data_IF_063194802197
#
_entry.id   IF_063194802197
#
_cell.length_a   1.000
_cell.length_b   1.000
_cell.length_c   1.000
_cell.angle_alpha   90.00
_cell.angle_beta   90.00
_cell.angle_gamma   90.00
#
_symmetry.space_group_name_H-M   'P 1'
#
loop_
_entity.id
_entity.type
_entity.pdbx_description
1 polymer ?
#
# COMPACT_ATOMS: atom_id res chain seq x y z
N UNK A 1 28.93 -8.04 17.27
CA UNK A 1 27.53 -8.54 17.68
C UNK A 1 26.95 -8.65 15.94
N UNK A 2 26.24 -9.99 15.96
CA UNK A 2 25.98 -10.65 14.43
C UNK A 2 24.80 -9.76 14.28
N UNK A 3 24.52 -9.14 13.17
CA UNK A 3 23.44 -7.60 12.26
C UNK A 3 22.48 -9.41 12.64
N UNK A 4 21.48 -8.94 13.39
CA UNK A 4 20.27 -9.74 12.34
C UNK A 4 19.90 -9.09 11.29
N UNK A 5 19.10 -10.02 10.35
CA UNK A 5 18.86 -9.72 9.10
C UNK A 5 17.20 -8.97 8.96
N UNK A 6 17.68 -8.01 8.31
CA UNK A 6 16.85 -6.78 7.97
C UNK A 6 15.11 -7.21 8.21
N UNK A 7 14.18 -6.67 8.67
CA UNK A 7 12.83 -7.27 8.59
C UNK A 7 12.33 -6.86 6.79
N UNK A 8 12.31 -7.91 5.92
CA UNK A 8 11.88 -7.42 4.46
C UNK A 8 10.67 -7.80 4.33
N UNK A 9 9.52 -6.43 4.29
CA UNK A 9 7.75 -6.04 3.74
C UNK A 9 7.50 -6.02 2.48
N UNK A 10 6.88 -6.49 1.64
CA UNK A 10 6.51 -6.02 0.05
C UNK A 10 5.16 -6.07 0.34
N UNK A 11 4.64 -5.43 -0.64
CA UNK A 11 3.26 -4.85 -0.69
C UNK A 11 3.44 -4.80 -2.32
N UNK A 12 2.01 -5.15 -3.09
CA UNK A 12 1.65 -6.05 -4.14
C UNK A 12 0.07 -5.74 -4.47
N UNK A 13 -0.90 -5.00 -5.11
CA UNK A 13 -1.78 -4.82 -6.17
C UNK A 13 -1.59 -6.29 -7.16
N UNK A 14 -2.39 -7.31 -6.38
CA UNK A 14 -1.91 -8.66 -7.34
C UNK A 14 -3.14 -8.57 -8.62
N UNK A 15 -4.09 -7.50 -8.73
CA UNK A 15 -4.92 -7.75 -9.91
C UNK A 15 -5.64 -8.96 -10.30
N UNK A 16 -6.09 -9.73 -8.66
CA UNK A 16 -6.58 -11.62 -9.06
C UNK A 16 -5.34 -12.40 -8.60
N UNK A 17 -5.15 -12.95 -7.77
CA UNK A 17 -3.62 -13.53 -7.27
C UNK A 17 -3.60 -14.99 -8.04
N UNK A 18 -4.76 -15.54 -8.59
CA UNK A 18 -4.70 -16.56 -9.47
C UNK A 18 -3.97 -16.61 -10.96
N UNK A 19 -4.75 -15.42 -11.44
CA UNK A 19 -3.71 -14.43 -12.71
C UNK A 19 -2.47 -14.79 -12.35
N UNK A 20 -2.12 -14.06 -11.64
CA UNK A 20 -0.76 -13.28 -10.96
C UNK A 20 0.41 -14.56 -10.87
N UNK A 21 -0.28 -16.03 -9.86
CA UNK A 21 0.41 -17.13 -9.70
C UNK A 21 0.89 -17.40 -11.33
N UNK A 22 0.04 -17.76 -12.22
CA UNK A 22 0.05 -18.29 -13.43
C UNK A 22 0.62 -17.28 -14.53
N UNK A 23 1.07 -16.07 -14.25
CA UNK A 23 2.38 -15.44 -14.90
C UNK A 23 3.65 -15.51 -14.46
N UNK A 24 3.72 -16.05 -13.18
CA UNK A 24 5.03 -16.16 -12.51
C UNK A 24 5.44 -15.39 -11.54
N UNK A 25 3.85 -15.00 -10.29
CA UNK A 25 4.19 -14.39 -8.83
C UNK A 25 5.00 -15.34 -7.92
N UNK A 26 4.91 -16.46 -7.95
CA UNK A 26 5.03 -17.43 -7.17
C UNK A 26 7.15 -17.57 -7.17
N UNK A 27 7.57 -17.49 -8.72
CA UNK A 27 8.82 -17.63 -8.73
C UNK A 27 9.62 -16.30 -8.23
N UNK A 28 8.53 -15.31 -8.50
CA UNK A 28 8.96 -13.64 -7.95
C UNK A 28 9.24 -13.63 -6.27
N UNK A 29 8.26 -14.21 -5.44
CA UNK A 29 8.01 -14.70 -4.15
C UNK A 29 9.20 -15.77 -3.72
N UNK A 30 9.62 -17.16 -4.41
CA UNK A 30 10.40 -17.79 -4.08
C UNK A 30 12.16 -17.41 -3.83
N UNK A 31 12.17 -16.19 -4.97
CA UNK A 31 13.47 -15.93 -4.64
C UNK A 31 13.73 -14.25 -4.26
N UNK A 32 12.49 -13.69 -4.00
CA UNK A 32 12.54 -12.48 -3.08
C UNK A 32 13.16 -12.36 -1.67
N UNK A 33 12.71 -13.30 -0.85
CA UNK A 33 12.92 -13.60 0.72
C UNK A 33 12.49 -12.96 1.73
N UNK A 34 11.24 -12.32 0.67
CA UNK A 34 9.89 -11.54 1.81
C UNK A 34 9.33 -12.09 3.10
N UNK A 35 9.54 -11.41 4.12
CA UNK A 35 9.21 -12.07 5.61
C UNK A 35 7.55 -11.57 5.82
N UNK A 36 6.96 -10.59 5.43
CA UNK A 36 5.74 -10.09 5.70
C UNK A 36 5.24 -9.70 4.21
N UNK A 37 3.94 -9.97 3.43
CA UNK A 37 3.49 -9.96 2.34
C UNK A 37 2.37 -9.23 2.15
N UNK A 38 2.18 -8.05 1.98
CA UNK A 38 0.70 -7.47 1.84
C UNK A 38 0.20 -7.65 0.52
N UNK A 39 -0.95 -7.81 0.47
CA UNK A 39 -1.46 -8.35 -1.06
C UNK A 39 -2.75 -7.83 -1.30
N UNK A 40 -3.18 -6.77 -2.11
CA UNK A 40 -4.38 -6.22 -2.55
C UNK A 40 -4.88 -6.59 -3.48
N UNK A 41 -6.11 -6.37 -3.70
CA UNK A 41 -7.25 -6.92 -4.83
C UNK A 41 -6.92 -8.69 -5.03
N UNK A 42 -6.84 -8.83 -4.15
CA UNK A 42 -6.79 -10.95 -4.10
C UNK A 42 -7.69 -11.84 -4.89
N UNK A 43 -9.11 -11.22 -4.94
CA UNK A 43 -10.27 -11.33 -5.85
C UNK A 43 -10.16 -12.96 -6.19
N UNK A 44 -9.84 -13.74 -4.21
CA UNK A 44 -9.78 -15.25 -4.33
C UNK A 44 -10.72 -15.75 -3.04
N UNK A 45 -11.10 -16.63 -2.74
CA UNK A 45 -11.50 -17.27 -1.14
C UNK A 45 -10.18 -17.45 -0.75
N UNK A 46 -10.30 -17.65 0.40
CA UNK A 46 -8.88 -17.65 1.73
C UNK A 46 -8.09 -19.14 1.20
N UNK A 47 -9.32 -19.89 1.12
CA UNK A 47 -7.89 -21.70 0.56
C UNK A 47 -7.57 -21.51 -0.67
N UNK A 48 -8.07 -20.92 -1.89
CA UNK A 48 -7.69 -20.15 -3.10
C UNK A 48 -6.01 -19.68 -2.65
N UNK A 49 -6.08 -18.74 -1.91
CA UNK A 49 -4.83 -18.03 -1.61
C UNK A 49 -4.09 -19.10 -0.44
N UNK A 50 -4.32 -19.81 0.42
CA UNK A 50 -3.46 -20.54 1.13
C UNK A 50 -3.09 -21.54 0.25
N UNK A 51 -4.11 -22.12 -0.74
CA UNK A 51 -3.10 -23.33 -1.60
C UNK A 51 -2.31 -22.43 -2.43
N UNK A 52 -2.21 -21.55 -2.67
CA UNK A 52 -1.15 -21.07 -4.00
C UNK A 52 -0.03 -20.41 -3.40
N UNK A 53 0.22 -19.96 -1.87
CA UNK A 53 1.13 -19.42 -1.06
C UNK A 53 1.80 -20.73 -0.85
N UNK A 54 1.40 -21.84 -0.14
CA UNK A 54 1.48 -22.96 0.59
C UNK A 54 1.37 -22.37 2.30
N UNK A 55 2.10 -24.05 2.86
CA UNK A 55 2.52 -24.08 4.27
C UNK A 55 3.15 -23.25 5.01
N UNK A 56 4.05 -22.90 4.73
CA UNK A 56 5.13 -21.89 5.13
C UNK A 56 4.63 -20.60 5.68
N UNK A 57 3.43 -20.13 4.76
CA UNK A 57 2.86 -19.06 5.19
C UNK A 57 1.62 -19.00 5.83
N UNK A 58 2.04 -17.79 7.56
CA UNK A 58 0.50 -18.02 8.09
C UNK A 58 -0.49 -16.48 7.71
N UNK A 59 -1.71 -16.55 6.76
CA UNK A 59 -2.34 -15.98 6.34
C UNK A 59 -3.58 -15.14 7.20
N UNK A 60 -3.79 -14.16 7.00
CA UNK A 60 -4.24 -13.44 7.18
C UNK A 60 -5.17 -12.68 5.89
N UNK A 61 -6.77 -12.81 5.76
CA UNK A 61 -7.53 -12.29 4.96
C UNK A 61 -8.78 -11.28 5.03
N UNK A 62 -8.89 -10.45 4.66
CA UNK A 62 -10.26 -10.19 4.61
C UNK A 62 -10.65 -9.83 3.26
N UNK A 63 -11.70 -10.62 2.96
CA UNK A 63 -12.04 -10.64 1.30
C UNK A 63 -13.24 -10.45 1.27
N UNK A 64 -13.76 -9.13 0.33
CA UNK A 64 -14.51 -8.53 -0.35
C UNK A 64 -15.65 -9.56 -0.21
N UNK A 65 -17.24 -9.19 0.22
CA UNK A 65 -18.09 -9.58 0.36
C UNK A 65 -18.82 -10.13 -1.47
N UNK A 66 -18.14 -8.84 -2.14
CA UNK A 66 -18.96 -8.95 -2.91
C UNK A 66 -17.35 -9.73 -3.67
N UNK A 67 -18.21 -11.04 -4.74
CA UNK A 67 -17.84 -11.65 -5.25
C UNK A 67 -16.38 -11.37 -6.57
N UNK A 68 -15.23 -11.47 -6.50
CA UNK A 68 -14.02 -11.40 -7.60
C UNK A 68 -13.74 -9.47 -7.49
N UNK A 69 -13.90 -9.21 -6.45
CA UNK A 69 -13.60 -7.83 -6.11
C UNK A 69 -12.59 -7.39 -5.13
N UNK A 70 -12.04 -6.50 -4.81
CA UNK A 70 -10.92 -6.14 -3.92
C UNK A 70 -10.66 -7.11 -3.29
N UNK A 71 -10.57 -7.34 -1.87
CA UNK A 71 -9.89 -8.46 -0.98
C UNK A 71 -8.57 -8.03 -0.97
N UNK A 72 -7.76 -8.07 0.79
CA UNK A 72 -6.92 -7.39 1.04
C UNK A 72 -6.10 -8.37 2.11
N UNK A 73 -4.67 -8.49 1.97
CA UNK A 73 -4.09 -9.91 3.44
C UNK A 73 -3.11 -9.87 3.50
N UNK A 74 -2.60 -10.45 4.63
CA UNK A 74 -0.99 -10.03 4.92
C UNK A 74 -0.81 -12.07 4.98
N UNK A 75 0.30 -11.92 4.30
CA UNK A 75 0.90 -13.33 4.59
C UNK A 75 2.57 -12.80 4.90
N UNK A 76 2.58 -13.67 6.31
CA UNK A 76 3.67 -13.68 7.02
C UNK A 76 4.57 -15.12 7.24
N UNK A 77 5.58 -14.87 7.30
CA UNK A 77 6.80 -16.24 7.86
C UNK A 77 6.17 -16.63 9.15
N UNK A 78 6.52 -15.62 10.41
CA UNK A 78 5.70 -15.40 11.82
C UNK A 78 4.51 -15.00 12.13
N UNK A 79 3.62 -15.50 13.02
CA UNK A 79 2.70 -15.87 13.22
C UNK A 79 2.28 -14.26 13.57
N UNK A 80 1.23 -13.89 13.03
CA UNK A 80 0.97 -11.94 14.13
C UNK A 80 0.24 -12.59 15.55
N UNK A 81 0.14 -11.84 16.08
CA UNK A 81 -0.29 -11.74 17.76
C UNK A 81 -2.14 -11.45 17.95
N UNK A 82 -2.06 -10.88 17.10
CA UNK A 82 -3.48 -9.65 16.91
C UNK A 82 -3.52 -9.37 15.48
N UNK A 83 -4.99 -9.12 15.00
CA UNK A 83 -5.40 -9.11 13.57
C UNK A 83 -6.72 -8.17 13.69
N UNK A 84 -6.58 -7.31 13.30
CA UNK A 84 -8.09 -6.54 13.29
C UNK A 84 -8.73 -6.09 11.64
N UNK A 85 -10.34 -6.40 11.07
CA UNK A 85 -10.29 -5.65 9.78
C UNK A 85 -11.37 -4.46 9.60
N UNK A 86 -11.17 -3.68 10.84
CA UNK A 86 -12.12 -2.61 10.93
C UNK A 86 -11.62 -1.25 10.85
N UNK A 87 -11.81 -0.44 10.25
CA UNK A 87 -11.00 0.68 9.77
C UNK A 87 -12.00 1.98 10.72
N UNK A 88 -12.81 1.54 11.43
CA UNK A 88 -13.55 2.52 12.05
C UNK A 88 -14.89 3.18 11.76
N UNK A 89 -15.03 2.71 10.56
CA UNK A 89 -16.68 3.24 9.83
C UNK A 89 -16.69 1.71 9.14
N UNK A 90 -18.08 1.23 9.73
CA UNK A 90 -18.78 0.22 9.43
C UNK A 90 -19.12 -0.13 8.35
N UNK A 91 -19.26 0.99 7.49
CA UNK A 91 -19.46 0.81 6.16
C UNK A 91 -18.77 0.39 5.19
N UNK A 92 -17.62 0.30 5.59
CA UNK A 92 -16.28 -0.83 5.18
C UNK A 92 -15.49 -1.87 5.69
N UNK A 93 -16.22 -2.27 6.50
CA UNK A 93 -15.98 -3.72 7.35
C UNK A 93 -16.35 -4.92 6.27
N UNK A 94 -16.94 -4.99 5.84
CA UNK A 94 -16.84 -6.27 4.46
C UNK A 94 -16.61 -5.82 3.35
N UNK A 95 -15.69 -4.66 3.13
CA UNK A 95 -15.52 -4.36 1.92
C UNK A 95 -14.17 -4.84 1.32
N UNK A 96 -13.37 -5.78 1.94
CA UNK A 96 -12.33 -6.40 2.28
C UNK A 96 -10.92 -5.19 1.62
N UNK A 97 -11.27 -4.19 2.46
CA UNK A 97 -10.14 -3.13 1.91
C UNK A 97 -9.04 -2.59 2.96
N UNK A 98 -8.89 -3.40 4.32
CA UNK A 98 -8.32 -2.64 5.49
C UNK A 98 -7.92 -3.71 6.54
N UNK A 99 -6.95 -4.29 6.77
CA UNK A 99 -6.55 -5.46 7.69
C UNK A 99 -5.32 -5.22 8.21
N UNK A 100 -5.57 -4.98 9.76
CA UNK A 100 -4.11 -4.85 10.91
C UNK A 100 -3.84 -6.31 10.88
N UNK A 101 -2.49 -6.05 11.45
CA UNK A 101 -1.77 -7.36 12.37
C UNK A 101 -0.54 -6.86 12.79
N UNK A 102 -0.28 -7.05 14.32
CA UNK A 102 0.91 -6.97 15.54
C UNK A 102 1.70 -8.28 15.32
N UNK A 103 2.86 -7.75 14.86
CA UNK A 103 4.19 -9.29 14.72
C UNK A 103 5.15 -8.23 15.76
N UNK A 104 5.49 -9.61 16.32
CA UNK A 104 6.85 -9.49 17.40
C UNK A 104 7.73 -9.52 16.49
N UNK A 105 8.91 -8.41 16.47
CA UNK A 105 10.21 -9.12 15.92
C UNK A 105 11.17 -8.57 16.66
N UNK A 106 11.93 -9.19 16.84
CA UNK A 106 13.64 -9.37 17.93
C UNK A 106 12.84 -8.62 18.96
N UNK A 107 11.74 -8.78 19.52
CA UNK A 107 10.83 -8.11 21.16
C UNK A 107 10.44 -6.44 20.74
N UNK A 108 9.89 -6.16 19.62
CA UNK A 108 9.69 -5.15 19.32
C UNK A 108 8.14 -5.36 18.43
N UNK A 109 6.94 -4.80 18.46
CA UNK A 109 5.82 -4.87 18.37
C UNK A 109 5.88 -4.25 17.15
N UNK A 110 5.62 -4.41 15.94
CA UNK A 110 5.48 -4.23 14.07
C UNK A 110 3.97 -3.61 14.23
N UNK A 111 3.01 -3.00 13.61
CA UNK A 111 2.02 -3.05 13.64
C UNK A 111 1.88 -3.08 12.02
N UNK A 112 1.45 -3.88 11.47
CA UNK A 112 1.42 -3.90 9.44
C UNK A 112 -0.06 -3.66 9.20
N UNK A 113 -0.47 -2.75 8.32
CA UNK A 113 -1.56 -2.76 7.90
C UNK A 113 -1.44 -3.11 5.86
N UNK A 114 -2.30 -3.80 5.43
CA UNK A 114 -2.58 -3.75 4.23
C UNK A 114 -4.08 -3.33 3.89
N UNK A 115 -4.03 -2.17 2.77
CA UNK A 115 -4.72 -1.63 2.74
C UNK A 115 -4.93 -1.41 1.01
N UNK A 116 -6.55 -1.15 0.38
CA UNK A 116 -6.50 -1.08 -0.49
C UNK A 116 -7.63 -0.27 -0.86
N UNK A 117 -7.58 1.65 -1.19
CA UNK A 117 -8.28 2.88 -1.43
C UNK A 117 -8.89 2.32 -2.60
N UNK A 118 -10.24 2.63 -2.66
CA UNK A 118 -10.98 3.13 -3.69
C UNK A 118 -10.19 3.57 -4.56
N UNK A 119 -10.41 3.40 -6.54
CA UNK A 119 -9.99 4.18 -7.56
C UNK A 119 -10.58 5.12 -7.22
N UNK A 120 -11.73 5.22 -7.42
CA UNK A 120 -12.45 6.60 -7.71
C UNK A 120 -13.15 6.70 -8.99
N UNK A 121 -14.28 7.59 -9.15
CA UNK A 121 -14.31 8.14 -10.69
C UNK A 121 -14.98 9.41 -10.34
N UNK A 122 -14.34 10.49 -10.57
CA UNK A 122 -14.77 12.15 -10.70
C UNK A 122 -16.33 12.07 -10.66
N UNK A 123 -16.92 12.96 -9.84
CA UNK A 123 -18.36 13.15 -10.08
C UNK A 123 -19.14 12.08 -10.11
N UNK A 124 -18.90 11.08 -9.05
CA UNK A 124 -19.26 9.58 -9.38
C UNK A 124 -19.83 9.38 -7.93
N UNK A 125 -20.70 8.58 -6.83
CA UNK A 125 -20.62 7.94 -5.96
C UNK A 125 -19.98 7.04 -5.84
N UNK A 126 -18.58 6.85 -6.47
CA UNK A 126 -17.07 5.84 -6.49
C UNK A 126 -16.01 6.84 -5.73
N UNK A 127 -16.19 8.35 -6.48
CA UNK A 127 -15.69 8.96 -5.64
C UNK A 127 -15.79 9.46 -4.16
N UNK A 128 -17.55 9.51 -4.05
CA UNK A 128 -17.87 9.48 -2.81
C UNK A 128 -17.44 8.53 -1.53
N UNK A 129 -17.15 7.49 -2.30
CA UNK A 129 -16.83 6.57 -1.37
C UNK A 129 -15.33 6.69 -1.07
N UNK A 130 -14.87 6.72 -2.11
CA UNK A 130 -13.38 7.46 -1.58
C UNK A 130 -12.83 8.33 -0.82
N UNK A 131 -13.88 9.37 -0.97
CA UNK A 131 -13.61 10.55 0.05
C UNK A 131 -14.03 9.72 1.45
N UNK A 132 -14.74 8.83 1.87
CA UNK A 132 -15.05 8.73 3.31
C UNK A 132 -14.07 7.67 3.53
N UNK A 133 -14.04 6.88 2.59
CA UNK A 133 -12.70 5.88 2.88
C UNK A 133 -11.28 6.91 2.97
N UNK A 134 -10.72 7.91 2.71
CA UNK A 134 -9.91 8.46 3.41
C UNK A 134 -10.00 9.41 4.31
N UNK A 135 -11.30 9.55 4.81
CA UNK A 135 -12.15 10.23 6.12
C UNK A 135 -11.60 9.00 6.93
N UNK A 136 -12.08 7.98 6.63
CA UNK A 136 -11.88 6.99 7.82
C UNK A 136 -10.23 6.34 8.28
N UNK A 137 -9.43 7.25 7.32
CA UNK A 137 -8.10 6.74 7.04
C UNK A 137 -7.84 7.81 8.20
N UNK A 138 -8.04 9.25 7.85
CA UNK A 138 -7.61 10.15 8.46
C UNK A 138 -7.88 10.05 9.90
N UNK A 139 -8.94 9.57 10.58
CA UNK A 139 -9.13 9.14 12.02
C UNK A 139 -8.55 7.74 12.62
N UNK A 140 -8.22 6.70 11.79
CA UNK A 140 -6.92 6.24 12.22
C UNK A 140 -6.20 5.77 11.97
N UNK A 141 -5.15 7.18 11.36
CA UNK A 141 -3.73 7.04 11.29
C UNK A 141 -3.14 7.33 12.52
N UNK A 142 -3.91 8.68 13.14
CA UNK A 142 -3.33 9.15 14.61
C UNK A 142 -3.88 7.72 15.74
N UNK A 143 -4.42 6.91 15.80
CA UNK A 143 -4.89 6.03 16.56
C UNK A 143 -3.76 4.82 16.29
N UNK A 144 -3.63 4.69 15.05
CA UNK A 144 -2.13 3.51 14.99
C UNK A 144 -1.11 4.08 15.73
N UNK A 145 -0.58 5.50 15.31
CA UNK A 145 0.66 6.29 15.76
C UNK A 145 0.67 6.16 17.79
N UNK A 146 -0.44 5.99 18.08
CA UNK A 146 -0.43 5.87 19.23
C UNK A 146 -0.31 4.19 19.79
N UNK A 147 -1.03 3.74 18.84
CA UNK A 147 -0.41 2.18 19.18
C UNK A 147 0.80 1.86 19.20
N UNK A 148 1.31 1.59 18.07
CA UNK A 148 2.72 1.39 18.23
C UNK A 148 3.45 2.40 17.46
N UNK A 149 4.76 2.66 18.31
CA UNK A 149 6.23 3.88 17.67
C UNK A 149 6.41 2.96 16.22
N UNK A 150 6.36 1.90 15.90
CA UNK A 150 6.62 1.25 14.71
C UNK A 150 5.37 0.41 13.94
N UNK A 151 4.54 1.31 13.25
CA UNK A 151 3.19 1.31 12.58
C UNK A 151 3.60 1.24 11.22
N UNK A 152 3.17 0.81 10.20
CA UNK A 152 3.54 0.59 8.62
C UNK A 152 1.81 0.38 7.72
N UNK A 153 1.62 1.60 7.05
CA UNK A 153 0.16 1.68 6.54
C UNK A 153 0.81 1.57 5.20
N UNK A 154 0.45 0.59 4.53
CA UNK A 154 1.23 -0.22 2.70
C UNK A 154 -0.26 -0.96 1.80
N UNK A 155 0.31 -0.44 0.46
CA UNK A 155 -0.69 -0.45 -0.18
C UNK A 155 -1.12 -0.10 -1.30
N UNK A 156 -2.08 -0.50 -2.41
CA UNK A 156 -2.58 0.60 -3.50
C UNK A 156 -3.39 1.26 -2.83
N UNK A 157 -2.98 2.76 -2.29
CA UNK A 157 -4.19 3.99 -2.32
C UNK A 157 -4.59 4.53 -2.86
N UNK A 158 -4.24 4.31 -4.39
CA UNK A 158 -5.11 4.96 -5.78
C UNK A 158 -4.92 6.50 -5.86
N UNK A 159 -3.61 7.33 -5.42
CA UNK A 159 -3.29 8.38 -5.87
C UNK A 159 -2.23 8.75 -5.79
N UNK A 160 -1.63 9.58 -7.02
CA UNK A 160 -0.43 10.22 -6.60
C UNK A 160 -0.14 11.05 -6.00
N UNK A 161 0.24 11.39 -5.02
CA UNK A 161 0.54 12.50 -3.89
C UNK A 161 1.05 13.81 -4.80
N UNK A 162 1.95 13.95 -5.13
CA UNK A 162 3.05 14.60 -5.74
C UNK A 162 2.94 14.61 -7.67
N UNK A 163 3.21 16.05 -8.15
CA UNK A 163 3.82 15.90 -9.65
C UNK A 163 4.47 14.99 -10.39
N UNK A 164 5.21 14.25 -9.31
CA UNK A 164 6.89 13.36 -9.33
C UNK A 164 6.20 11.72 -9.49
N UNK A 165 4.83 11.90 -9.26
CA UNK A 165 4.50 10.72 -8.86
C UNK A 165 3.26 10.12 -10.13
N UNK A 166 3.13 11.17 -10.79
CA UNK A 166 2.72 10.47 -12.04
C UNK A 166 3.22 11.43 -13.12
N UNK A 167 4.07 10.29 -14.38
CA UNK A 167 4.53 10.70 -15.69
C UNK A 167 3.98 11.74 -16.51
N UNK A 168 2.56 11.89 -16.93
CA UNK A 168 1.97 12.49 -16.96
C UNK A 168 0.84 13.83 -16.90
N UNK A 169 1.09 13.67 -15.28
CA UNK A 169 0.67 14.56 -14.26
C UNK A 169 -0.19 15.86 -14.92
N UNK A 170 -0.08 16.42 -16.10
CA UNK A 170 -0.64 17.63 -15.89
C UNK A 170 -1.97 17.42 -16.93
N UNK A 171 -2.24 15.82 -17.64
CA UNK A 171 -3.21 15.73 -18.22
C UNK A 171 -4.31 14.70 -17.00
N UNK A 172 -3.76 15.06 -15.66
CA UNK A 172 -4.71 14.15 -14.94
C UNK A 172 -4.86 15.18 -14.02
N UNK A 173 -4.66 16.14 -13.82
CA UNK A 173 -4.66 16.61 -12.60
C UNK A 173 -6.55 17.44 -12.04
N UNK A 174 -7.39 17.12 -13.09
CA UNK A 174 -8.80 16.35 -12.99
C UNK A 174 -9.87 15.15 -12.63
N UNK A 175 -8.34 14.24 -12.91
CA UNK A 175 -9.30 12.50 -12.77
C UNK A 175 -8.93 12.10 -11.21
N UNK A 176 -9.57 11.50 -10.84
CA UNK A 176 -9.71 10.32 -9.86
C UNK A 176 -7.98 9.98 -9.87
N UNK A 177 -7.15 9.69 -8.41
CA UNK A 177 -5.93 9.46 -8.02
C UNK A 177 -5.11 10.58 -8.18
N UNK A 178 -5.64 11.79 -9.09
CA UNK A 178 -4.77 13.04 -8.76
C UNK A 178 -5.64 14.41 -8.86
N UNK A 179 -6.90 14.10 -8.51
CA UNK A 179 -7.70 15.10 -7.70
C UNK A 179 -6.67 16.14 -6.53
N UNK A 180 -7.14 17.44 -6.74
CA UNK A 180 -6.58 18.23 -5.36
C UNK A 180 -7.10 18.37 -4.28
N UNK A 181 -7.81 17.74 -4.04
CA UNK A 181 -8.61 16.98 -2.54
C UNK A 181 -7.73 15.93 -2.21
N UNK A 182 -7.47 14.98 -3.53
CA UNK A 182 -7.13 13.39 -2.80
C UNK A 182 -5.59 13.51 -2.32
N UNK A 183 -5.52 14.98 -3.57
CA UNK A 183 -3.64 15.37 -2.79
C UNK A 183 -3.55 15.58 -1.19
N UNK A 184 -4.50 16.71 -1.27
CA UNK A 184 -4.70 17.09 0.44
C UNK A 184 -4.77 15.99 1.61
N UNK A 185 -5.22 14.96 1.23
CA UNK A 185 -5.38 14.37 2.00
C UNK A 185 -4.05 13.88 2.38
N UNK A 186 -2.85 13.57 1.52
CA UNK A 186 -1.42 12.86 1.69
C UNK A 186 -0.66 14.19 1.89
N UNK A 187 -1.48 15.65 1.96
CA UNK A 187 -0.15 16.54 2.12
C UNK A 187 -0.48 16.58 4.08
N UNK A 188 -1.62 16.55 4.40
CA UNK A 188 -2.08 16.10 5.97
C UNK A 188 -1.38 14.54 6.48
N UNK A 189 -1.82 13.61 5.89
CA UNK A 189 -1.04 12.17 6.31
C UNK A 189 0.46 12.46 6.56
N UNK A 190 1.19 13.52 5.96
CA UNK A 190 2.80 13.47 5.40
C UNK A 190 3.35 14.77 5.88
N UNK A 191 1.84 15.69 6.67
CA UNK A 191 2.45 17.10 6.99
C UNK A 191 2.79 16.50 8.52
N UNK A 192 3.89 18.36 8.82
CA UNK A 192 4.62 17.68 10.68
C UNK A 192 3.20 17.18 11.85
N UNK A 193 3.49 16.71 12.47
CA UNK A 193 2.68 16.28 13.42
C UNK A 193 2.01 17.28 14.65
N UNK A 194 0.77 17.33 14.16
CA UNK A 194 0.07 18.42 14.88
C UNK A 194 0.37 20.13 14.60
N UNK A 195 0.73 20.20 13.63
CA UNK A 195 0.97 21.46 12.72
C UNK A 195 0.31 21.63 11.66
N UNK A 196 -0.65 23.22 11.25
CA UNK A 196 -1.18 23.43 10.26
C UNK A 196 -0.46 23.06 8.91
N UNK A 197 -1.16 22.52 8.03
CA UNK A 197 -0.77 22.00 7.03
C UNK A 197 -2.32 22.77 5.60
N UNK A 198 -1.14 23.26 4.35
CA UNK A 198 -2.15 23.58 3.49
C UNK A 198 -2.11 22.82 2.21
N UNK A 199 -3.05 22.23 2.22
CA UNK A 199 -3.31 20.94 1.23
C UNK A 199 -3.12 21.68 -0.64
N UNK A 200 -3.15 20.50 -1.47
CA UNK A 200 -3.36 20.90 -2.39
C UNK A 200 -4.58 21.67 -3.33
N UNK A 201 -5.29 21.37 -2.42
CA UNK A 201 -6.86 22.02 -2.62
C UNK A 201 -7.54 23.19 -2.25
N UNK A 202 -6.08 23.89 -1.19
CA UNK A 202 -5.92 25.33 -0.40
C UNK A 202 -6.82 24.66 0.39
N UNK A 203 -7.29 23.63 1.11
CA UNK A 203 -8.11 23.34 2.32
C UNK A 203 -6.66 23.60 3.32
N UNK A 204 -7.06 23.85 4.68
CA UNK A 204 -6.64 23.64 5.88
C UNK A 204 -6.51 22.57 6.60
N UNK A 205 -5.66 22.02 7.22
CA UNK A 205 -5.96 20.98 7.82
C UNK A 205 -4.36 20.89 9.14
N UNK A 206 -4.66 19.48 9.97
CA UNK A 206 -3.50 19.07 10.80
C UNK A 206 -2.76 18.22 10.46
N UNK A 207 -1.38 18.14 10.26
CA UNK A 207 -0.54 17.42 10.02
C UNK A 207 -0.24 15.94 11.19
N UNK A 208 -0.34 15.07 10.13
CA UNK A 208 -0.09 13.59 11.25
C UNK A 208 0.84 12.84 11.58
N UNK A 209 1.93 13.58 10.66
CA UNK A 209 3.62 13.18 10.71
C UNK A 209 4.17 11.96 10.23
N UNK A 210 3.36 10.96 9.47
CA UNK A 210 3.46 9.62 8.78
C UNK A 210 4.55 10.31 7.65
N UNK A 211 5.41 9.00 7.35
CA UNK A 211 7.04 9.10 6.47
C UNK A 211 6.35 8.35 5.13
N UNK A 212 6.42 9.08 3.99
CA UNK A 212 6.24 7.90 2.49
C UNK A 212 8.15 7.29 2.71
N UNK A 213 7.76 6.45 3.11
CA UNK A 213 9.13 5.91 2.43
C UNK A 213 9.99 5.51 1.10
N UNK A 214 8.72 5.29 0.14
CA UNK A 214 9.31 5.68 -1.14
C UNK A 214 9.75 6.73 -1.39
N UNK A 215 8.69 8.41 -1.06
CA UNK A 215 9.62 9.30 -1.61
C UNK A 215 10.60 9.92 -0.58
N UNK A 216 10.99 9.72 0.83
CA UNK A 216 12.19 9.54 1.28
C UNK A 216 13.21 8.97 0.75
N UNK A 217 13.47 7.81 0.27
CA UNK A 217 15.00 6.69 -0.37
C UNK A 217 14.70 7.86 -1.54
N UNK A 218 13.70 8.00 -2.38
CA UNK A 218 13.64 8.61 -4.04
C UNK A 218 14.25 9.66 -3.86
N UNK A 219 14.23 10.61 -3.50
CA UNK A 219 14.22 12.09 -3.06
C UNK A 219 13.14 12.69 -3.76
N UNK A 220 13.72 13.70 -4.70
CA UNK A 220 13.00 14.75 -5.64
C UNK A 220 13.30 14.71 -7.24
N UNK A 221 12.88 13.20 -7.48
CA UNK A 221 12.98 12.46 -8.93
C UNK A 221 11.81 12.24 -9.36
N UNK A 222 11.36 12.07 -10.37
CA UNK A 222 10.01 11.10 -11.52
C UNK A 222 10.12 9.88 -11.23
N UNK A 223 9.20 9.54 -10.15
CA UNK A 223 8.77 7.85 -9.83
C UNK A 223 9.44 7.77 -8.53
N UNK A 224 10.08 6.74 -8.22
CA UNK A 224 9.70 5.50 -8.90
C UNK A 224 8.08 4.97 -9.15
N UNK A 225 7.70 4.55 -10.21
CA UNK A 225 6.55 4.85 -10.91
C UNK A 225 6.25 2.78 -10.35
N UNK A 226 5.08 2.85 -9.81
CA UNK A 226 4.53 1.32 -9.13
C UNK A 226 3.58 0.66 -9.89
N UNK A 227 2.45 1.19 -10.87
CA UNK A 227 1.68 1.15 -11.77
C UNK A 227 1.31 1.44 -12.83
N UNK A 228 1.67 0.82 -13.96
CA UNK A 228 1.38 1.08 -15.77
C UNK A 228 0.07 0.57 -16.11
N UNK A 229 -0.67 1.25 -16.78
CA UNK A 229 -2.09 0.60 -17.36
C UNK A 229 -1.52 -0.21 -18.46
N UNK A 230 -2.51 -1.21 -18.82
CA UNK A 230 -2.22 -2.34 -19.91
C UNK A 230 -2.26 -2.24 -21.28
N UNK A 231 -2.59 -0.72 -21.39
CA UNK A 231 -2.51 0.04 -22.76
C UNK A 231 -2.15 1.16 -23.07
N UNK A 232 -2.26 1.63 -24.42
CA UNK A 232 -1.44 2.74 -24.93
C UNK A 232 0.58 2.41 -24.65
N UNK A 233 1.15 1.10 -24.50
CA UNK A 233 1.96 1.14 -24.56
C UNK A 233 2.90 1.71 -23.07
N UNK A 234 1.98 1.78 -22.32
CA UNK A 234 2.41 2.79 -20.98
C UNK A 234 3.92 2.30 -19.79
N UNK A 235 3.49 1.04 -20.00
CA UNK A 235 5.15 0.03 -19.65
C UNK A 235 5.85 0.78 -20.65
N UNK A 236 6.25 0.39 -21.42
CA UNK A 236 7.23 0.15 -21.94
C UNK A 236 7.54 1.97 -22.28
N UNK A 237 6.87 2.90 -22.43
CA UNK A 237 7.07 4.60 -22.36
C UNK A 237 7.41 4.59 -20.76
N UNK A 238 7.37 3.79 -19.75
CA UNK A 238 7.42 4.43 -18.69
C UNK A 238 6.29 5.33 -18.22
N UNK A 239 5.06 5.45 -18.41
CA UNK A 239 4.29 6.46 -18.22
C UNK A 239 3.23 5.62 -17.36
N UNK A 240 3.97 5.59 -16.40
CA UNK A 240 3.66 5.24 -14.83
C UNK A 240 3.18 6.22 -13.86
N UNK A 241 2.75 5.77 -13.14
CA UNK A 241 2.22 6.12 -11.62
C UNK A 241 2.75 5.70 -10.48
N UNK A 242 2.92 5.99 -9.33
CA UNK A 242 3.91 5.75 -8.26
C UNK A 242 1.81 6.02 -6.85
N UNK A 243 1.56 5.04 -6.65
CA UNK A 243 -0.15 4.63 -6.14
C UNK A 243 0.31 3.74 -5.06
N UNK A 244 1.33 2.64 -5.12
CA UNK A 244 1.50 1.69 -3.80
C UNK A 244 2.40 2.25 -3.12
N UNK A 245 2.36 2.32 -2.01
CA UNK A 245 3.13 3.40 -0.86
C UNK A 245 3.17 2.70 0.82
N UNK A 246 4.30 3.01 1.09
CA UNK A 246 4.51 2.24 2.60
C UNK A 246 4.83 4.27 3.17
N UNK A 247 3.87 3.95 4.01
CA UNK A 247 3.73 4.92 5.00
C UNK A 247 4.17 4.18 6.39
N UNK A 248 4.89 4.88 6.89
CA UNK A 248 5.58 4.55 7.98
C UNK A 248 5.20 5.55 8.84
N UNK A 249 5.30 5.05 10.80
CA UNK A 249 5.58 6.17 11.77
C UNK A 249 7.30 6.33 11.44
N UNK A 250 7.38 7.75 12.20
CA UNK A 250 8.99 8.38 12.01
C UNK A 250 10.05 7.26 12.93
N UNK A 251 9.35 5.88 13.74
CA UNK A 251 10.54 5.65 14.01
C UNK A 251 10.60 4.35 13.13
N UNK A 252 9.82 4.05 12.28
CA UNK A 252 9.97 2.80 11.77
C UNK A 252 10.29 3.34 10.15
N UNK A 253 10.06 4.47 9.60
CA UNK A 253 10.72 5.14 8.50
C UNK A 253 11.91 5.22 8.76
N UNK A 254 13.06 5.82 10.48
CA UNK A 254 14.23 6.15 10.61
C UNK A 254 14.62 4.49 10.33
N UNK A 255 14.55 3.92 10.53
CA UNK A 255 15.14 1.94 10.02
C UNK A 255 14.73 1.46 9.07
N UNK A 256 13.89 1.98 7.81
CA UNK A 256 14.44 1.82 6.79
C UNK A 256 15.67 1.83 5.93
N UNK A 257 15.87 0.86 5.19
CA UNK A 257 17.48 0.92 4.73
C UNK A 257 17.69 0.75 3.32
N UNK A 258 16.06 -0.03 2.81
CA UNK A 258 16.42 -0.34 0.65
C UNK A 258 15.05 -0.51 0.90
N UNK A 259 14.59 0.47 -0.16
CA UNK A 259 13.27 1.04 -1.01
C UNK A 259 13.22 0.13 -2.54
N UNK A 260 12.73 -0.54 -2.87
CA UNK A 260 13.01 -1.29 -4.49
C UNK A 260 11.87 -1.12 -5.14
N UNK A 261 11.28 -1.06 -5.92
CA UNK A 261 10.32 -1.26 -6.45
C UNK A 261 10.48 -2.07 -7.55
N UNK A 262 10.23 -3.53 -7.91
CA UNK A 262 10.36 -4.58 -8.26
C UNK A 262 9.38 -5.06 -10.09
N UNK A 263 9.88 -3.63 -10.26
CA UNK A 263 9.30 -3.89 -11.76
C UNK A 263 9.50 -4.59 -12.72
N UNK A 264 8.43 -5.33 -13.42
CA UNK A 264 9.10 -6.36 -14.26
C UNK A 264 10.12 -6.13 -15.80
N UNK A 265 10.89 -6.64 -16.01
CA UNK A 265 12.22 -6.46 -17.05
C UNK A 265 10.81 -5.91 -18.52
N UNK A 266 10.39 -6.82 -18.87
CA UNK A 266 9.42 -6.32 -19.87
C UNK A 266 8.26 -6.88 -19.40
N UNK A 267 6.98 -6.08 -20.96
CA UNK A 267 6.07 -5.97 -20.52
C UNK A 267 4.86 -7.09 -20.17
N UNK A 268 5.57 -8.35 -21.55
CA UNK A 268 4.80 -9.67 -21.30
C UNK A 268 5.73 -10.77 -20.03
N UNK A 269 6.64 -10.20 -18.95
CA UNK A 269 6.99 -10.56 -17.92
C UNK A 269 6.10 -9.76 -16.62
N UNK A 270 5.28 -9.07 -16.78
CA UNK A 270 4.47 -8.51 -15.83
C UNK A 270 3.21 -9.59 -15.59
N UNK A 271 3.36 -9.98 -14.30
CA UNK A 271 2.12 -10.99 -13.60
C UNK A 271 1.07 -9.88 -13.04
N UNK A 272 1.61 -8.62 -12.97
CA UNK A 272 0.29 -7.93 -12.26
C UNK A 272 0.19 -6.34 -12.97
N UNK A 273 -0.39 -5.62 -13.11
CA UNK A 273 -0.25 -4.28 -13.97
C UNK A 273 0.51 -2.84 -12.52
N UNK A 274 0.43 -3.27 -11.33
CA UNK A 274 1.23 -3.09 -10.23
C UNK A 274 2.58 -4.16 -10.28
N UNK A 275 3.93 -3.03 -9.71
CA UNK A 275 4.87 -3.92 -9.41
C UNK A 275 5.17 -4.08 -7.91
N UNK A 276 5.84 -5.13 -7.32
CA UNK A 276 5.96 -4.98 -5.83
C UNK A 276 6.52 -3.56 -5.02
N UNK A 277 6.58 -3.53 -4.13
CA UNK A 277 7.49 -2.35 -3.70
C UNK A 277 7.86 -3.22 -2.35
N UNK A 278 9.01 -3.09 -2.27
CA UNK A 278 9.70 -3.91 -0.96
C UNK A 278 10.80 -2.67 -0.04
N UNK A 279 11.04 -3.00 0.95
CA UNK A 279 11.48 -2.21 1.89
C UNK A 279 12.07 -3.37 2.90
N UNK A 280 13.58 -3.01 3.22
CA UNK A 280 13.71 -3.63 4.35
C UNK A 280 14.09 -2.74 5.43
N UNK A 281 13.67 -3.52 6.57
CA UNK A 281 13.52 -2.77 8.35
C UNK A 281 14.46 -3.19 8.93
N UNK A 282 15.53 -2.25 9.71
CA UNK A 282 16.65 -2.59 10.57
C UNK A 282 16.01 -2.77 11.70
N UNK A 283 15.19 -3.53 12.09
CA UNK A 283 14.92 -3.70 14.09
C UNK A 283 15.83 -4.73 15.00
#
# INVERSE_FOLDING_TARGET
MSSKAPLLIASVNVNGVRAAFRKGMGEWLDGRGVDILALQEVRASTEDLEGLLGPDWNILHDPATAKGRAGVALASRDRAHIHRVELGAAEFDSAGRWLEADYEVNGTVVTVVSTYVHSGEQDTPKQDEKWKFLDAMSERLPELAKHSDYALVLGDLNVGHQKLDIKNWKGNVKRSGFLPRERAYFDRFMGPEGEPVEGADGSTGTGLGWVDVGRQAAGEVEGPYTWWSWRGQAFDNDTGWRIDYHLATPALAAVATNYTVDRAEAYDKRWSDHAPVVVDYAL
#
